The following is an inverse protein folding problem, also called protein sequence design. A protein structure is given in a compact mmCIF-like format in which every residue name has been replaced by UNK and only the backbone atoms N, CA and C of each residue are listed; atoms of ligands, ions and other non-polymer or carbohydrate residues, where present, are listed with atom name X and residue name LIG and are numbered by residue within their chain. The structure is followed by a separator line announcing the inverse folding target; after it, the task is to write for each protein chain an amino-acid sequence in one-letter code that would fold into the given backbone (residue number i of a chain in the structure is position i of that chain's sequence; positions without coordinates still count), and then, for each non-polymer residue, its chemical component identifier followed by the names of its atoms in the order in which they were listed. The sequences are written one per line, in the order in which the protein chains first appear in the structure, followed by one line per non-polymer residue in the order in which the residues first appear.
data_IF_048606951416
#
_entry.id   IF_048606951416
#
_cell.length_a   1.000
_cell.length_b   1.000
_cell.length_c   1.000
_cell.angle_alpha   90.00
_cell.angle_beta   90.00
_cell.angle_gamma   90.00
#
_symmetry.space_group_name_H-M   'P 1'
#
loop_
_entity.id
_entity.type
_entity.pdbx_description
1 polymer ?
#
# COMPACT_ATOMS: atom_id res chain seq x y z
N UNK A 1 28.95 2.17 13.59
CA UNK A 1 29.34 3.03 12.12
C UNK A 1 27.88 3.41 11.74
N UNK A 2 27.92 5.25 12.06
CA UNK A 2 27.21 5.92 11.15
C UNK A 2 26.51 5.46 9.55
N UNK A 3 25.52 5.21 9.03
CA UNK A 3 25.08 4.99 7.98
C UNK A 3 25.65 6.60 6.93
N UNK A 4 26.47 6.56 6.46
CA UNK A 4 26.78 7.84 5.51
C UNK A 4 25.66 8.14 4.90
N UNK A 5 24.84 9.11 5.36
CA UNK A 5 23.30 9.30 4.62
C UNK A 5 24.07 10.68 3.66
N UNK A 6 24.16 10.28 2.03
CA UNK A 6 24.77 11.32 1.34
C UNK A 6 23.31 12.24 0.77
N UNK A 7 23.41 13.45 1.40
CA UNK A 7 22.15 13.88 1.39
C UNK A 7 23.01 15.00 -0.41
N UNK A 8 21.83 14.76 -1.33
CA UNK A 8 22.17 15.33 -2.45
C UNK A 8 20.91 16.36 -2.74
N UNK A 9 21.23 17.58 -3.67
CA UNK A 9 20.01 18.38 -3.49
C UNK A 9 18.54 18.03 -3.77
N UNK A 10 18.10 16.82 -4.37
CA UNK A 10 17.36 16.13 -4.27
C UNK A 10 16.40 15.68 -3.36
N UNK A 11 17.05 15.17 -2.46
CA UNK A 11 16.96 14.42 -0.98
C UNK A 11 16.76 15.53 -0.22
N UNK A 12 17.85 16.81 -0.12
CA UNK A 12 17.64 18.31 0.58
C UNK A 12 15.76 18.77 0.03
N UNK A 13 15.49 18.79 -1.02
CA UNK A 13 14.32 19.37 -1.14
C UNK A 13 12.97 18.43 -0.74
N UNK A 14 13.39 17.40 -0.91
CA UNK A 14 12.23 16.18 0.09
C UNK A 14 13.01 16.23 1.80
N UNK A 15 13.53 16.44 1.94
CA UNK A 15 13.84 16.64 3.98
C UNK A 15 13.10 17.85 4.34
N UNK A 16 13.30 18.93 3.53
CA UNK A 16 13.00 20.13 3.61
C UNK A 16 11.21 20.91 3.52
N UNK A 17 10.68 19.67 2.38
CA UNK A 17 9.15 19.44 2.27
C UNK A 17 8.45 19.48 3.69
N UNK A 18 6.98 20.44 3.11
CA UNK A 18 6.03 20.39 4.11
C UNK A 18 4.79 20.33 3.57
N UNK A 19 3.41 20.22 4.21
CA UNK A 19 2.58 20.28 3.49
C UNK A 19 1.79 19.15 2.68
N UNK A 20 1.51 19.18 1.58
CA UNK A 20 0.89 18.22 0.77
C UNK A 20 2.35 17.95 -0.18
N UNK A 21 2.51 16.44 -0.25
CA UNK A 21 4.36 15.99 -1.10
C UNK A 21 3.52 14.87 -1.72
N UNK A 22 3.97 14.68 -2.78
CA UNK A 22 4.20 13.60 -3.33
C UNK A 22 5.39 13.54 -3.68
N UNK A 23 6.20 12.15 -2.97
CA UNK A 23 7.45 11.83 -3.18
C UNK A 23 7.45 10.71 -4.50
N UNK A 24 7.93 10.59 -6.01
CA UNK A 24 8.35 9.63 -7.15
C UNK A 24 9.62 9.48 -7.00
N UNK A 25 9.56 8.38 -6.38
CA UNK A 25 11.02 7.85 -5.87
C UNK A 25 11.25 6.48 -7.57
N UNK A 26 12.38 6.57 -7.60
CA UNK A 26 12.87 5.33 -8.88
C UNK A 26 13.51 4.41 -7.62
N UNK A 27 13.13 2.50 -8.44
CA UNK A 27 14.00 1.75 -7.54
C UNK A 27 15.26 1.71 -7.64
N UNK A 28 15.51 1.77 -5.80
CA UNK A 28 17.12 2.12 -5.45
C UNK A 28 17.70 3.13 -5.32
N UNK A 29 16.61 4.56 -5.38
CA UNK A 29 16.81 5.53 -4.67
C UNK A 29 17.20 6.04 -3.20
N UNK A 30 16.75 4.93 -2.47
CA UNK A 30 16.91 5.03 -1.37
C UNK A 30 15.51 5.74 -0.77
N UNK A 31 14.44 5.66 -1.14
CA UNK A 31 13.04 5.81 -0.95
C UNK A 31 12.96 6.00 1.21
N UNK A 32 12.92 4.50 1.48
CA UNK A 32 13.01 4.01 2.99
C UNK A 32 13.92 5.10 3.76
N UNK A 33 15.51 4.92 3.23
CA UNK A 33 16.40 5.84 3.82
C UNK A 33 15.74 7.46 3.93
N UNK A 34 15.37 7.80 3.12
CA UNK A 34 15.12 9.06 3.33
C UNK A 34 13.86 9.92 3.70
N UNK A 35 12.71 8.73 3.72
CA UNK A 35 11.95 8.86 4.49
C UNK A 35 12.20 8.46 6.32
N UNK A 36 13.46 7.84 6.70
CA UNK A 36 13.42 7.86 8.20
C UNK A 36 14.53 8.57 8.30
N UNK A 37 15.18 9.13 7.67
CA UNK A 37 15.65 10.54 7.95
C UNK A 37 15.26 11.84 8.23
N UNK A 38 14.40 11.85 7.87
CA UNK A 38 12.82 13.09 7.72
C UNK A 38 12.18 12.65 9.09
N UNK A 39 11.69 11.58 9.26
CA UNK A 39 11.25 11.47 10.98
C UNK A 39 11.82 11.90 12.00
N UNK A 40 12.94 12.15 12.01
CA UNK A 40 13.56 12.69 12.95
C UNK A 40 12.98 13.78 13.59
N UNK A 41 13.21 15.16 12.18
CA UNK A 41 12.97 16.51 12.03
C UNK A 41 11.55 16.58 11.53
N UNK A 42 10.56 15.71 11.69
CA UNK A 42 9.01 15.72 11.72
C UNK A 42 8.81 15.45 13.00
N UNK A 43 9.43 14.53 13.60
CA UNK A 43 9.27 14.38 15.09
C UNK A 43 9.26 15.84 16.34
N UNK A 44 10.30 16.06 16.16
CA UNK A 44 10.73 17.70 17.03
C UNK A 44 9.60 18.78 16.37
N UNK A 45 9.45 18.96 14.90
CA UNK A 45 8.05 19.56 14.17
C UNK A 45 6.74 19.53 14.87
N UNK A 46 6.45 18.45 15.05
CA UNK A 46 5.30 17.78 15.91
C UNK A 46 5.49 17.97 17.13
N UNK A 47 6.55 18.29 18.19
CA UNK A 47 6.58 18.62 19.35
C UNK A 47 6.27 19.93 19.36
N UNK A 48 7.30 20.59 18.49
CA UNK A 48 7.17 21.87 18.64
C UNK A 48 6.08 23.16 18.24
N UNK A 49 5.12 22.44 17.46
CA UNK A 49 4.20 22.93 16.69
C UNK A 49 3.04 22.86 17.63
N UNK A 50 2.78 21.43 17.94
CA UNK A 50 1.43 21.07 17.96
C UNK A 50 1.79 20.30 19.54
N UNK A 51 2.65 20.15 20.53
CA UNK A 51 2.55 19.29 21.72
C UNK A 51 3.06 18.14 21.86
N UNK A 52 3.52 17.82 23.30
CA UNK A 52 4.42 16.65 23.28
C UNK A 52 3.69 15.20 23.35
N UNK A 53 2.34 15.56 23.16
CA UNK A 53 1.49 14.13 23.07
C UNK A 53 0.87 14.41 21.00
N UNK A 54 1.19 15.33 20.60
CA UNK A 54 1.54 14.69 18.98
C UNK A 54 2.87 14.44 18.65
N UNK A 55 2.42 13.59 17.18
CA UNK A 55 3.59 12.72 16.55
C UNK A 55 3.16 12.85 14.90
N UNK A 56 4.05 12.40 14.53
CA UNK A 56 4.01 11.64 13.16
C UNK A 56 3.13 10.02 13.18
N UNK A 57 2.20 9.93 11.81
CA UNK A 57 2.09 8.33 11.27
C UNK A 57 2.98 8.13 9.98
N UNK A 58 3.46 7.39 9.89
CA UNK A 58 4.35 6.86 8.81
C UNK A 58 3.64 5.63 8.11
N UNK A 59 2.88 5.31 7.73
CA UNK A 59 1.81 3.97 7.37
C UNK A 59 2.76 3.30 5.86
N UNK A 60 2.86 2.46 6.20
CA UNK A 60 2.99 1.31 5.24
C UNK A 60 1.80 0.02 4.44
N UNK A 61 2.63 -0.32 3.70
CA UNK A 61 1.23 -0.98 3.03
C UNK A 61 1.53 -2.87 3.92
N UNK A 62 2.80 -3.25 4.54
CA UNK A 62 3.07 -4.18 4.80
C UNK A 62 3.64 -3.95 6.45
N UNK A 63 3.38 -4.87 7.37
CA UNK A 63 3.93 -5.02 8.56
C UNK A 63 5.68 -5.61 8.09
N UNK A 64 6.08 -6.13 7.18
CA UNK A 64 7.44 -6.17 6.82
C UNK A 64 8.24 -4.47 6.58
N UNK A 65 7.62 -4.02 5.76
CA UNK A 65 8.45 -2.33 5.60
C UNK A 65 8.46 -1.54 6.55
N UNK A 66 7.09 -1.97 7.93
CA UNK A 66 7.36 -1.58 9.25
C UNK A 66 8.26 -1.72 9.87
N UNK A 67 8.14 -2.85 9.76
CA UNK A 67 9.64 -3.33 10.61
C UNK A 67 11.10 -2.95 10.11
N UNK A 68 11.13 -2.69 8.75
CA UNK A 68 12.30 -1.91 7.79
C UNK A 68 12.72 -0.49 8.31
N UNK A 69 11.15 0.24 8.41
CA UNK A 69 11.73 1.61 8.74
C UNK A 69 11.97 1.82 10.52
N UNK A 70 11.09 0.81 11.31
CA UNK A 70 11.97 1.26 12.82
C UNK A 70 12.53 0.52 12.78
N UNK A 71 13.87 -0.31 11.83
CA UNK A 71 15.07 -0.73 12.05
C UNK A 71 16.04 0.13 11.81
N UNK A 72 15.60 0.67 10.91
CA UNK A 72 16.48 2.08 9.93
C UNK A 72 16.49 3.16 10.73
N UNK A 73 15.36 3.55 11.49
CA UNK A 73 15.23 4.71 12.17
C UNK A 73 15.90 4.23 13.53
N UNK A 74 16.29 3.27 14.00
CA UNK A 74 16.80 2.89 15.36
C UNK A 74 18.16 2.89 15.10
N UNK A 75 18.83 2.13 14.06
CA UNK A 75 20.26 2.26 12.92
C UNK A 75 20.73 3.74 12.86
N UNK A 76 19.93 4.97 12.20
CA UNK A 76 20.59 5.86 12.18
C UNK A 76 20.47 7.03 12.75
N UNK A 77 19.42 6.60 13.83
CA UNK A 77 19.57 8.03 15.13
C UNK A 77 19.81 7.30 16.62
N UNK A 78 20.18 6.14 16.51
CA UNK A 78 20.75 5.44 17.71
C UNK A 78 19.96 5.40 18.56
N UNK A 79 18.34 5.58 18.41
CA UNK A 79 17.27 5.55 20.02
C UNK A 79 16.44 4.82 19.21
N UNK A 80 15.46 4.32 19.63
CA UNK A 80 14.13 3.91 19.23
C UNK A 80 12.75 4.82 18.78
N UNK A 81 11.86 4.49 18.07
CA UNK A 81 10.84 4.93 17.64
C UNK A 81 9.89 5.14 18.68
N UNK A 82 9.55 5.72 19.63
CA UNK A 82 8.73 6.16 20.84
C UNK A 82 7.52 6.65 20.43
N UNK A 83 6.57 6.47 21.63
CA UNK A 83 5.14 7.95 21.51
C UNK A 83 5.65 9.41 21.57
N UNK A 84 5.27 9.74 21.27
CA UNK A 84 4.07 10.06 20.47
C UNK A 84 3.32 9.51 18.99
N UNK A 85 4.84 8.86 18.04
CA UNK A 85 4.71 8.98 17.00
C UNK A 85 4.78 6.98 16.53
N UNK A 86 4.44 7.14 15.86
CA UNK A 86 3.87 5.92 15.16
C UNK A 86 3.99 5.38 13.71
N UNK A 87 4.55 3.82 13.51
CA UNK A 87 4.65 3.41 12.24
C UNK A 87 4.32 2.59 12.32
N UNK A 88 3.23 2.28 11.57
CA UNK A 88 2.11 1.06 11.57
C UNK A 88 1.59 0.40 10.01
N UNK A 89 1.06 -0.34 9.78
CA UNK A 89 0.42 -0.77 8.21
C UNK A 89 -0.74 0.34 8.84
N UNK A 90 -1.08 1.12 6.99
CA UNK A 90 -2.79 1.43 6.92
C UNK A 90 -3.82 1.04 7.75
N UNK A 91 -3.58 -0.33 7.64
CA UNK A 91 -5.13 -1.45 8.20
C UNK A 91 -4.92 -1.26 9.93
N UNK A 92 -3.64 -1.04 10.29
CA UNK A 92 -3.30 -1.38 11.94
C UNK A 92 -3.61 -0.12 12.05
N UNK A 93 -3.11 1.38 11.61
CA UNK A 93 -3.80 2.65 12.05
C UNK A 93 -5.40 2.54 11.96
N UNK A 94 -5.85 2.49 11.23
CA UNK A 94 -7.18 2.32 11.16
C UNK A 94 -7.70 2.17 12.14
N UNK A 95 -7.92 0.23 12.03
CA UNK A 95 -8.07 -0.39 13.66
C UNK A 95 -7.74 0.13 15.00
N UNK A 96 -6.82 0.58 14.83
CA UNK A 96 -6.28 0.89 15.99
C UNK A 96 -7.23 2.44 16.88
N UNK A 97 -7.18 2.94 15.69
CA UNK A 97 -7.49 4.51 15.59
C UNK A 97 -9.11 4.95 15.52
N UNK A 98 -9.48 4.53 14.69
CA UNK A 98 -10.95 4.87 14.28
C UNK A 98 -11.84 3.69 14.35
N UNK A 99 -11.75 2.22 13.85
CA UNK A 99 -12.38 1.61 14.30
C UNK A 99 -12.68 0.70 15.47
N UNK A 100 -11.65 0.34 16.53
CA UNK A 100 -11.58 -0.24 17.42
C UNK A 100 -12.29 0.98 18.98
N UNK A 101 -11.87 1.98 18.67
CA UNK A 101 -12.28 2.79 19.49
C UNK A 101 -13.95 3.39 19.30
N UNK A 102 -14.29 3.29 18.11
CA UNK A 102 -15.49 3.95 17.69
C UNK A 102 -16.22 2.91 16.54
N UNK A 103 -16.16 1.77 16.94
CA UNK A 103 -17.23 1.19 16.14
C UNK A 103 -18.64 0.85 16.29
N UNK A 104 -19.14 1.42 17.53
CA UNK A 104 -20.62 1.39 18.12
C UNK A 104 -21.05 2.48 17.27
N UNK A 105 -20.57 3.31 16.23
CA UNK A 105 -20.67 4.69 15.79
C UNK A 105 -21.61 3.99 14.60
N UNK A 106 -21.24 2.77 13.91
CA UNK A 106 -21.48 2.52 12.80
C UNK A 106 -23.20 1.26 13.00
N UNK A 107 -23.76 1.65 12.59
CA UNK A 107 -25.55 1.48 12.87
C UNK A 107 -25.46 -0.30 13.12
N UNK A 108 -24.90 -0.51 11.71
CA UNK A 108 -24.57 -1.82 11.02
C UNK A 108 -23.84 -2.84 12.10
N UNK A 109 -23.19 -2.54 13.36
CA UNK A 109 -22.27 -3.14 13.91
C UNK A 109 -22.60 -3.27 15.09
N UNK A 110 -23.36 -4.58 15.42
CA UNK A 110 -23.93 -4.55 16.91
C UNK A 110 -22.91 -5.47 17.85
N UNK A 111 -21.70 -5.73 17.63
CA UNK A 111 -20.89 -5.86 18.29
C UNK A 111 -19.37 -5.85 17.84
N UNK A 112 -18.53 -5.66 19.19
CA UNK A 112 -17.18 -4.97 18.98
C UNK A 112 -16.46 -6.18 18.13
N UNK A 113 -15.83 -5.08 16.52
CA UNK A 113 -14.81 -5.79 15.68
C UNK A 113 -14.29 -6.86 16.07
N UNK A 114 -14.40 -7.74 15.07
CA UNK A 114 -13.10 -8.74 15.37
C UNK A 114 -12.93 -8.94 13.85
N UNK A 115 -11.07 -9.16 13.31
CA UNK A 115 -10.20 -8.75 11.80
C UNK A 115 -10.39 -10.16 12.22
N UNK A 116 -11.23 -10.93 10.88
CA UNK A 116 -11.04 -12.15 10.35
C UNK A 116 -10.46 -12.33 8.77
N UNK A 117 -9.92 -13.26 8.36
CA UNK A 117 -9.47 -13.55 7.11
C UNK A 117 -10.73 -13.57 6.27
N UNK A 118 -11.04 -13.12 5.34
CA UNK A 118 -11.86 -13.76 4.34
C UNK A 118 -12.45 -14.86 3.92
N UNK A 119 -11.16 -15.39 4.01
CA UNK A 119 -11.45 -17.20 3.95
C UNK A 119 -12.31 -17.92 4.63
N UNK A 120 -11.94 -17.20 5.81
CA UNK A 120 -12.50 -17.91 7.57
C UNK A 120 -14.00 -17.14 7.41
N UNK A 121 -14.23 -16.00 6.95
CA UNK A 121 -15.45 -15.57 6.77
C UNK A 121 -16.52 -16.10 6.01
N UNK A 122 -15.32 -16.59 4.83
CA UNK A 122 -16.73 -16.85 3.45
C UNK A 122 -16.54 -18.41 4.55
N UNK A 123 -16.10 -19.44 4.64
CA UNK A 123 -16.54 -21.02 5.47
C UNK A 123 -17.40 -20.82 6.16
N UNK A 124 -17.11 -19.60 7.64
CA UNK A 124 -18.23 -20.07 8.41
C UNK A 124 -19.42 -19.23 8.53
N UNK A 125 -19.73 -18.34 7.22
CA UNK A 125 -20.87 -17.92 7.87
C UNK A 125 -21.79 -17.63 6.35
N UNK A 126 -21.15 -18.29 5.16
CA UNK A 126 -22.04 -18.07 3.89
C UNK A 126 -22.57 -19.49 3.63
N UNK A 127 -22.04 -20.49 4.21
CA UNK A 127 -22.48 -21.96 3.85
C UNK A 127 -23.59 -22.35 4.46
N UNK A 128 -24.38 -21.63 5.48
CA UNK A 128 -25.40 -22.60 5.74
C UNK A 128 -26.80 -21.95 6.37
N UNK A 129 -26.70 -20.26 6.67
CA UNK A 129 -27.69 -19.55 7.58
C UNK A 129 -28.48 -18.37 6.48
N UNK A 130 -28.42 -18.23 5.56
CA UNK A 130 -28.61 -16.99 4.92
C UNK A 130 -30.00 -17.10 3.89
N UNK A 131 -30.97 -16.64 4.31
CA UNK A 131 -32.60 -16.60 3.76
C UNK A 131 -33.06 -15.50 2.77
N UNK A 132 -33.00 -15.89 1.60
CA UNK A 132 -33.60 -15.12 0.68
C UNK A 132 -35.25 -14.77 0.50
N UNK A 133 -35.82 -13.87 0.86
CA UNK A 133 -37.49 -14.24 0.92
C UNK A 133 -38.17 -15.76 1.10
N UNK A 134 -37.69 -16.11 2.44
CA UNK A 134 -37.84 -16.99 2.87
C UNK A 134 -37.30 -18.85 2.34
N UNK A 135 -36.40 -18.65 1.49
CA UNK A 135 -35.67 -20.00 0.70
C UNK A 135 -34.16 -19.86 1.22
N UNK A 136 -33.55 -20.76 1.58
CA UNK A 136 -32.26 -21.05 1.58
C UNK A 136 -31.71 -20.59 0.12
N UNK A 137 -30.47 -20.35 -0.17
CA UNK A 137 -30.09 -20.04 -1.23
C UNK A 137 -28.40 -20.32 -1.33
N UNK A 138 -27.68 -20.99 -2.13
CA UNK A 138 -26.26 -20.95 -1.92
C UNK A 138 -26.08 -20.44 -3.05
N UNK A 139 -25.15 -19.20 -3.38
CA UNK A 139 -24.26 -19.09 -4.43
C UNK A 139 -22.69 -19.22 -4.01
N UNK A 140 -22.13 -19.21 -5.59
CA UNK A 140 -20.85 -19.44 -5.60
C UNK A 140 -19.87 -18.49 -4.24
N UNK A 141 -19.31 -18.97 -3.39
CA UNK A 141 -18.34 -18.38 -2.35
C UNK A 141 -17.36 -17.46 -3.03
N UNK A 142 -16.78 -17.11 -4.30
CA UNK A 142 -16.20 -16.53 -5.13
C UNK A 142 -16.85 -15.19 -5.35
N UNK A 143 -17.71 -15.12 -5.52
CA UNK A 143 -19.15 -14.22 -6.42
C UNK A 143 -19.22 -13.35 -5.00
N UNK A 144 -19.77 -13.81 -3.98
CA UNK A 144 -19.77 -13.34 -2.61
C UNK A 144 -19.14 -12.24 -2.11
N UNK A 145 -17.81 -13.17 -2.25
CA UNK A 145 -16.19 -12.11 -1.94
C UNK A 145 -16.27 -10.63 -2.08
N UNK A 146 -16.48 -10.40 -3.69
CA UNK A 146 -16.34 -9.59 -4.54
C UNK A 146 -17.52 -8.34 -3.92
N UNK A 147 -18.48 -9.30 -3.79
CA UNK A 147 -20.20 -8.53 -3.78
C UNK A 147 -19.93 -7.54 -2.35
N UNK A 148 -19.56 -8.66 -1.52
CA UNK A 148 -19.88 -8.04 -0.19
C UNK A 148 -18.60 -6.93 0.34
N UNK A 149 -17.36 -6.74 -0.38
CA UNK A 149 -16.65 -5.78 -0.74
C UNK A 149 -17.13 -3.95 -1.86
N UNK A 150 -18.00 -4.48 -2.88
CA UNK A 150 -18.66 -3.64 -3.67
C UNK A 150 -19.73 -2.96 -3.01
N UNK A 151 -20.67 -3.64 -2.28
CA UNK A 151 -22.06 -2.95 -1.72
C UNK A 151 -22.02 -2.45 -0.57
N UNK A 152 -20.69 -2.09 0.06
CA UNK A 152 -20.48 -1.28 1.37
C UNK A 152 -20.66 0.00 1.10
N UNK A 153 -19.84 0.31 -0.75
CA UNK A 153 -20.02 1.83 -0.59
C UNK A 153 -21.53 2.13 -1.08
N UNK A 154 -21.84 3.20 -0.26
CA UNK A 154 -23.10 3.98 -0.49
C UNK A 154 -22.59 5.13 -1.94
N UNK A 155 -21.53 4.86 -2.46
CA UNK A 155 -21.10 6.19 -3.53
C UNK A 155 -21.80 5.49 -4.94
N UNK A 156 -22.76 5.40 -5.49
CA UNK A 156 -23.08 4.77 -7.05
C UNK A 156 -21.74 4.74 -7.94
N UNK A 157 -21.29 5.73 -7.71
CA UNK A 157 -19.75 5.59 -9.37
C UNK A 157 -19.49 5.07 -8.86
N UNK A 158 -19.13 4.64 -7.69
CA UNK A 158 -17.76 3.32 -6.92
C UNK A 158 -18.66 1.87 -7.63
N UNK A 159 -19.77 1.75 -7.28
CA UNK A 159 -20.05 0.59 -7.23
C UNK A 159 -20.69 0.12 -8.67
N UNK A 160 -20.51 1.19 -9.55
CA UNK A 160 -20.57 1.57 -10.89
C UNK A 160 -19.55 0.79 -11.60
N UNK A 161 -17.85 1.36 -11.31
CA UNK A 161 -17.26 1.72 -11.71
C UNK A 161 -16.52 0.03 -11.50
N UNK A 162 -16.60 -0.81 -10.37
CA UNK A 162 -16.26 -1.79 -9.69
C UNK A 162 -16.90 -2.74 -10.23
N UNK A 163 -18.11 -3.02 -10.93
CA UNK A 163 -19.00 -3.69 -11.85
C UNK A 163 -18.67 -4.12 -13.06
N UNK A 164 -17.36 -2.89 -13.57
CA UNK A 164 -16.72 -3.78 -15.20
C UNK A 164 -15.98 -3.52 -14.54
N UNK A 165 -14.42 -3.54 -13.68
CA UNK A 165 -13.72 -4.56 -13.50
C UNK A 165 -13.80 -6.30 -13.01
N UNK A 166 -15.43 -6.03 -12.65
CA UNK A 166 -15.44 -7.78 -12.25
C UNK A 166 -15.91 -8.40 -13.38
N UNK A 167 -14.97 -8.86 -14.75
CA UNK A 167 -15.25 -9.70 -15.35
C UNK A 167 -15.41 -10.67 -14.91
N UNK A 168 -15.90 -11.80 -13.90
CA UNK A 168 -15.99 -13.08 -13.92
C UNK A 168 -15.82 -13.65 -15.46
N UNK A 169 -15.59 -14.98 -15.47
CA UNK A 169 -15.24 -15.42 -16.86
C UNK A 169 -16.28 -15.62 -17.84
N UNK A 170 -17.89 -15.66 -17.50
CA UNK A 170 -19.03 -15.70 -18.02
C UNK A 170 -20.20 -15.19 -17.63
N UNK A 171 -19.98 -14.26 -17.06
CA UNK A 171 -21.25 -13.37 -16.34
C UNK A 171 -21.17 -11.49 -16.04
N UNK A 172 -21.48 -10.94 -17.21
CA UNK A 172 -21.64 -9.97 -17.12
C UNK A 172 -22.37 -8.81 -15.79
N UNK A 173 -23.52 -9.47 -15.87
CA UNK A 173 -24.43 -8.96 -14.91
C UNK A 173 -25.03 -9.96 -13.62
N UNK A 174 -24.74 -9.28 -12.26
CA UNK A 174 -25.01 -9.77 -11.15
C UNK A 174 -26.73 -9.16 -10.94
N UNK A 175 -27.45 -10.76 -10.82
CA UNK A 175 -28.67 -10.09 -10.01
C UNK A 175 -29.16 -9.61 -9.42
N UNK A 176 -30.67 -9.35 -9.17
CA UNK A 176 -31.10 -8.73 -8.14
C UNK A 176 -31.29 -9.90 -6.58
N UNK A 177 -31.19 -10.58 -7.01
CA UNK A 177 -31.18 -11.91 -5.91
C UNK A 177 -29.63 -12.16 -5.48
N UNK A 178 -28.60 -12.11 -6.31
CA UNK A 178 -27.39 -12.53 -5.86
C UNK A 178 -26.91 -10.87 -5.06
N UNK A 179 -27.42 -9.52 -5.38
CA UNK A 179 -27.47 -8.66 -4.89
C UNK A 179 -27.83 -8.60 -3.27
N UNK A 180 -29.13 -9.03 -2.96
CA UNK A 180 -30.12 -8.81 -1.60
C UNK A 180 -29.52 -10.05 -0.32
N UNK A 181 -28.86 -10.92 -1.31
CA UNK A 181 -28.07 -12.44 -0.62
C UNK A 181 -27.09 -11.44 -0.12
N UNK A 182 -26.13 -10.77 -0.82
CA UNK A 182 -24.65 -10.13 -0.49
C UNK A 182 -25.32 -9.43 0.59
N UNK A 183 -25.85 -8.73 0.75
CA UNK A 183 -26.45 -7.60 1.65
C UNK A 183 -26.95 -7.78 2.95
N UNK A 184 -27.64 -9.36 2.74
CA UNK A 184 -27.99 -10.16 4.19
C UNK A 184 -26.52 -11.12 4.37
N UNK A 185 -25.80 -11.24 3.23
CA UNK A 185 -24.61 -12.10 4.02
C UNK A 185 -23.73 -10.73 4.62
N UNK A 186 -23.78 -9.49 4.59
CA UNK A 186 -22.96 -8.66 4.88
C UNK A 186 -23.57 -8.02 6.43
N UNK A 187 -24.59 -8.01 6.44
CA UNK A 187 -25.67 -7.06 7.23
C UNK A 187 -25.06 -8.50 8.45
N UNK A 188 -25.88 -9.81 8.33
CA UNK A 188 -25.48 -10.73 8.98
C UNK A 188 -24.02 -11.01 9.79
N UNK A 189 -23.11 -10.57 9.47
CA UNK A 189 -21.28 -10.91 9.40
C UNK A 189 -21.29 -9.67 10.49
N UNK A 190 -21.54 -8.41 9.70
CA UNK A 190 -21.71 -7.13 10.81
C UNK A 190 -22.23 -7.21 11.74
N UNK A 191 -23.17 -7.88 11.88
CA UNK A 191 -24.14 -8.23 13.82
C UNK A 191 -23.25 -9.08 14.28
N UNK A 192 -22.56 -9.98 13.79
CA UNK A 192 -21.69 -10.96 14.40
C UNK A 192 -20.42 -10.18 14.71
N UNK A 193 -20.18 -9.48 14.51
CA UNK A 193 -18.92 -8.68 14.72
C UNK A 193 -17.74 -9.13 13.76
N UNK A 194 -17.79 -9.82 13.12
CA UNK A 194 -16.68 -10.41 11.63
C UNK A 194 -16.55 -9.47 10.78
N UNK A 195 -15.23 -8.91 10.74
CA UNK A 195 -14.82 -7.91 9.90
C UNK A 195 -13.25 -8.36 8.83
N UNK A 196 -13.73 -7.74 7.55
CA UNK A 196 -11.88 -7.89 6.80
C UNK A 196 -11.72 -6.67 7.11
N UNK A 197 -10.37 -6.10 6.45
CA UNK A 197 -9.52 -5.20 6.40
C UNK A 197 -10.36 -4.28 5.61
N UNK A 198 -10.92 -4.56 4.52
CA UNK A 198 -11.53 -4.08 3.21
C UNK A 198 -13.13 -3.32 4.36
N UNK A 199 -13.52 -4.08 4.81
CA UNK A 199 -14.86 -3.39 5.61
C UNK A 199 -14.11 -2.60 6.94
N UNK A 200 -12.67 -2.62 7.25
CA UNK A 200 -12.53 -1.81 8.09
C UNK A 200 -12.34 -0.48 8.02
N UNK A 201 -11.51 -0.64 6.84
CA UNK A 201 -11.01 0.87 5.59
C UNK A 201 -12.38 1.50 5.80
N UNK A 202 -13.82 0.67 5.32
CA UNK A 202 -14.83 1.23 4.75
C UNK A 202 -15.70 1.40 6.00
N UNK A 203 -16.02 1.30 7.29
CA UNK A 203 -16.12 1.60 8.32
C UNK A 203 -15.48 2.75 8.85
N UNK A 204 -14.06 2.86 8.82
CA UNK A 204 -13.21 4.13 9.19
C UNK A 204 -13.77 5.39 8.35
N UNK A 205 -14.17 4.77 7.01
CA UNK A 205 -14.58 6.16 6.07
C UNK A 205 -15.72 6.93 6.72
N UNK A 206 -16.74 5.95 6.46
CA UNK A 206 -18.40 6.45 7.06
C UNK A 206 -18.18 6.83 8.88
N UNK A 207 -17.55 6.28 9.48
CA UNK A 207 -17.05 7.08 10.85
C UNK A 207 -16.13 8.45 10.67
N UNK A 208 -15.77 8.44 10.18
CA UNK A 208 -15.10 9.95 9.72
C UNK A 208 -15.55 11.28 9.16
N UNK A 209 -16.67 10.51 8.09
CA UNK A 209 -17.46 11.51 6.74
C UNK A 209 -18.23 11.88 8.11
N UNK A 210 -18.93 11.02 9.29
CA UNK A 210 -20.56 11.12 10.30
C UNK A 210 -19.92 11.74 11.49
N UNK A 211 -18.83 11.86 11.37
CA UNK A 211 -18.65 12.20 13.20
C UNK A 211 -17.00 13.06 12.63
N UNK A 212 -17.34 14.39 12.52
CA UNK A 212 -15.88 14.97 12.15
C UNK A 212 -15.24 15.33 13.45
N UNK A 213 -15.45 15.73 14.05
CA UNK A 213 -15.04 15.38 15.55
C UNK A 213 -14.16 14.34 15.82
N UNK A 214 -14.16 13.30 15.39
CA UNK A 214 -12.90 12.25 15.75
C UNK A 214 -12.12 12.14 14.11
N UNK A 215 -12.60 13.15 13.29
CA UNK A 215 -11.27 12.71 12.22
C UNK A 215 -10.40 14.36 12.72
N UNK A 216 -11.11 15.56 13.27
CA UNK A 216 -10.18 16.48 13.95
C UNK A 216 -9.21 16.31 15.31
N UNK A 217 -10.00 15.29 15.69
CA UNK A 217 -8.94 14.80 16.86
C UNK A 217 -7.73 13.75 16.14
N UNK A 218 -8.43 12.82 15.37
CA UNK A 218 -7.04 12.00 14.77
C UNK A 218 -6.16 12.80 14.21
N UNK A 219 -6.31 14.44 13.54
CA UNK A 219 -5.52 14.86 12.85
C UNK A 219 -4.83 15.56 13.62
N UNK A 220 -5.36 16.21 14.68
CA UNK A 220 -4.74 16.82 16.19
C UNK A 220 -3.40 15.92 16.79
N UNK A 221 -4.28 14.37 17.09
CA UNK A 221 -3.10 13.55 17.25
C UNK A 221 -2.07 13.31 16.51
N UNK A 222 -2.35 13.11 15.36
CA UNK A 222 -1.03 12.72 13.91
C UNK A 222 -1.40 14.59 12.97
N UNK A 223 -0.84 14.95 13.42
CA UNK A 223 -1.12 16.55 12.27
C UNK A 223 0.37 16.21 11.04
N UNK A 224 1.31 15.53 10.83
CA UNK A 224 1.96 14.75 9.78
C UNK A 224 1.52 13.33 9.82
N UNK A 225 1.01 12.78 8.55
CA UNK A 225 1.21 11.44 7.87
C UNK A 225 1.98 11.27 6.64
N UNK A 226 2.68 10.05 6.97
CA UNK A 226 3.21 9.90 5.78
C UNK A 226 2.90 8.54 5.23
N UNK A 227 2.65 8.05 3.92
CA UNK A 227 1.92 7.21 3.14
C UNK A 227 3.59 6.32 2.34
N UNK A 228 3.80 5.29 2.97
CA UNK A 228 5.23 4.72 2.03
C UNK A 228 4.17 3.71 1.23
N UNK A 229 5.09 3.69 -0.06
CA UNK A 229 4.29 2.51 -1.41
C UNK A 229 2.89 3.16 -1.54
N UNK A 230 2.59 4.31 -1.74
CA UNK A 230 1.25 5.51 -1.99
C UNK A 230 1.01 4.68 -3.19
N UNK A 231 1.02 4.32 -4.51
CA UNK A 231 1.22 3.17 -5.58
C UNK A 231 0.21 2.45 -5.19
N UNK A 232 0.37 1.65 -4.39
CA UNK A 232 -0.38 0.02 -4.08
C UNK A 232 -1.88 0.38 -3.04
N UNK A 233 -1.90 1.86 -2.93
CA UNK A 233 -3.32 2.10 -2.30
C UNK A 233 -4.64 1.58 -2.97
N UNK A 234 -5.96 1.56 -2.47
CA UNK A 234 -6.85 1.44 -3.17
C UNK A 234 -7.12 2.85 -3.63
N UNK A 235 -8.62 3.09 -3.62
CA UNK A 235 -9.74 4.21 -3.86
C UNK A 235 -10.34 4.78 -2.45
N UNK A 236 -10.11 3.58 -1.52
CA UNK A 236 -10.95 3.86 -0.40
C UNK A 236 -9.91 4.24 1.01
N UNK A 237 -8.51 3.72 0.76
CA UNK A 237 -7.15 4.71 1.15
C UNK A 237 -7.30 5.89 0.93
N UNK A 238 -7.27 6.12 -0.70
CA UNK A 238 -7.53 7.65 -0.86
C UNK A 238 -8.36 8.62 -0.12
N UNK A 239 -9.30 8.31 -0.18
CA UNK A 239 -10.56 8.64 0.28
C UNK A 239 -10.76 8.42 1.94
N UNK A 240 -10.11 7.63 2.88
CA UNK A 240 -9.71 7.98 3.96
C UNK A 240 -8.57 9.25 4.58
N UNK A 241 -7.50 9.67 3.47
CA UNK A 241 -6.55 10.55 3.81
C UNK A 241 -7.63 11.65 3.21
N UNK A 242 -8.45 11.57 2.09
CA UNK A 242 -9.09 13.07 1.75
C UNK A 242 -10.38 13.52 2.76
N UNK A 243 -10.66 12.45 3.84
CA UNK A 243 -11.51 12.67 5.07
C UNK A 243 -10.61 13.33 5.95
N UNK A 244 -9.08 12.99 6.09
CA UNK A 244 -8.31 13.46 7.19
C UNK A 244 -7.96 14.80 6.37
N UNK A 245 -7.86 15.18 5.26
CA UNK A 245 -7.38 16.36 4.47
C UNK A 245 -8.69 17.24 4.83
N UNK A 246 -9.74 16.78 4.87
CA UNK A 246 -11.36 17.77 5.01
C UNK A 246 -10.97 18.24 6.24
N UNK A 247 -11.01 17.34 7.47
CA UNK A 247 -10.32 17.88 8.80
C UNK A 247 -9.41 18.32 8.96
N UNK A 248 -8.80 18.96 8.44
CA UNK A 248 -7.78 19.80 8.41
C UNK A 248 -5.93 19.10 8.74
N UNK A 249 -5.68 18.27 8.25
CA UNK A 249 -4.71 17.72 8.15
C UNK A 249 -3.91 18.69 7.20
N UNK A 250 -2.76 19.05 7.60
CA UNK A 250 -1.87 19.85 6.82
C UNK A 250 -0.82 19.28 6.19
N UNK A 251 -0.16 17.95 6.64
CA UNK A 251 0.95 17.65 6.08
C UNK A 251 0.66 16.32 6.13
N UNK A 252 0.59 15.83 4.24
CA UNK A 252 0.15 14.56 4.11
C UNK A 252 1.47 14.03 2.58
N UNK A 253 1.99 13.33 3.23
CA UNK A 253 2.90 13.00 2.17
C UNK A 253 2.73 11.27 1.25
N UNK A 254 2.88 11.53 0.25
CA UNK A 254 2.65 10.17 -0.36
C UNK A 254 4.03 9.56 -1.19
N UNK A 255 4.21 8.45 -0.94
CA UNK A 255 5.71 8.38 -1.31
C UNK A 255 5.52 7.26 -1.94
N UNK A 256 6.26 6.96 -3.19
CA UNK A 256 6.15 5.55 -3.77
C UNK A 256 6.68 5.85 -5.11
N UNK A 257 6.38 4.55 -6.16
CA UNK A 257 7.19 4.19 -7.33
C UNK A 257 5.60 3.61 -8.11
N UNK A 258 4.94 4.86 -9.04
CA UNK A 258 4.74 4.14 -10.00
C UNK A 258 4.39 3.18 -11.17
N UNK A 259 5.51 3.18 -11.39
CA UNK A 259 6.28 2.16 -12.46
C UNK A 259 6.63 0.39 -11.30
N UNK A 260 6.17 0.71 -10.30
CA UNK A 260 6.23 -0.44 -9.33
C UNK A 260 4.62 -1.37 -8.98
N UNK A 261 4.22 -0.68 -9.03
CA UNK A 261 2.66 -0.93 -8.72
C UNK A 261 2.57 -2.31 -9.36
N UNK A 262 2.41 -3.54 -8.33
CA UNK A 262 2.34 -4.68 -8.73
C UNK A 262 0.85 -5.34 -7.95
N UNK A 263 0.28 -4.83 -7.41
CA UNK A 263 -1.02 -5.08 -6.08
C UNK A 263 -1.94 -4.98 -6.86
N UNK A 264 -2.39 -4.68 -8.83
CA UNK A 264 -3.81 -4.50 -9.26
C UNK A 264 -4.79 -5.37 -9.15
N UNK A 265 -4.23 -6.37 -8.26
CA UNK A 265 -5.10 -7.33 -7.95
C UNK A 265 -6.17 -7.47 -7.09
N UNK A 266 -5.26 -6.52 -5.80
CA UNK A 266 -5.64 -5.83 -4.92
C UNK A 266 -6.69 -4.53 -4.70
N UNK A 267 -6.60 -4.48 -5.95
CA UNK A 267 -7.55 -2.73 -5.97
C UNK A 267 -6.87 -1.52 -5.74
N UNK A 268 -5.22 -1.63 -6.12
CA UNK A 268 -4.58 -0.93 -6.22
C UNK A 268 -4.81 -0.05 -7.60
N UNK A 269 -4.71 1.63 -7.13
CA UNK A 269 -5.60 1.90 -7.86
C UNK A 269 -4.00 3.91 -8.36
N UNK A 270 -3.10 3.31 -9.06
CA UNK A 270 -1.88 3.73 -9.17
C UNK A 270 -2.36 5.57 -10.29
N UNK A 271 -3.32 5.07 -10.76
CA UNK A 271 -3.90 6.27 -11.69
C UNK A 271 -4.27 7.91 -10.80
N UNK A 272 -4.95 7.33 -9.43
CA UNK A 272 -5.33 8.09 -8.62
C UNK A 272 -4.11 9.03 -8.55
N UNK A 273 -2.88 8.26 -8.00
CA UNK A 273 -1.93 9.12 -7.24
C UNK A 273 -1.36 9.62 -8.46
N UNK A 274 -1.20 9.47 -9.62
CA UNK A 274 -0.79 9.74 -10.87
C UNK A 274 -1.56 11.31 -11.73
N UNK A 275 -3.09 11.10 -11.14
CA UNK A 275 -4.10 12.41 -11.01
C UNK A 275 -3.67 13.35 -10.29
N UNK A 276 -3.90 12.69 -8.99
CA UNK A 276 -3.39 13.93 -7.49
C UNK A 276 -1.70 14.51 -8.63
N UNK A 277 -0.56 13.33 -9.11
CA UNK A 277 0.06 14.97 -9.13
C UNK A 277 -0.02 15.70 -10.61
N UNK A 278 -1.22 15.84 -11.14
CA UNK A 278 -1.40 16.67 -12.25
C UNK A 278 -1.87 17.71 -11.87
N UNK A 279 -3.19 17.27 -10.64
CA UNK A 279 -3.74 18.60 -9.57
C UNK A 279 -2.95 19.68 -9.22
N UNK A 280 -3.10 20.83 -9.16
CA UNK A 280 -2.44 21.56 -8.35
C UNK A 280 -3.10 21.31 -6.80
N UNK A 281 -2.28 21.97 -5.67
CA UNK A 281 -2.03 21.65 -4.58
C UNK A 281 -1.25 21.01 -3.71
N UNK A 282 -0.42 19.81 -4.84
CA UNK A 282 0.49 18.76 -4.52
C UNK A 282 1.88 19.48 -4.56
N UNK A 283 3.08 19.59 -4.16
CA UNK A 283 4.54 19.36 -4.40
C UNK A 283 4.78 18.19 -4.65
N UNK A 284 5.19 17.98 -5.97
CA UNK A 284 5.97 16.44 -6.52
C UNK A 284 7.01 16.49 -6.59
N UNK A 285 7.92 15.78 -6.33
CA UNK A 285 9.24 16.14 -5.83
C UNK A 285 9.77 14.74 -6.33
N UNK A 286 10.91 14.79 -7.38
CA UNK A 286 11.00 13.26 -8.15
C UNK A 286 12.99 13.06 -7.00
N UNK A 287 12.99 11.57 -6.93
CA UNK A 287 14.20 11.02 -6.32
C UNK A 287 14.52 9.91 -7.57
N UNK A 288 15.34 10.60 -8.27
CA UNK A 288 15.51 9.83 -9.83
C UNK A 288 17.06 9.39 -9.54
N UNK A 289 17.60 9.38 -8.44
CA UNK A 289 18.73 8.67 -8.50
C UNK A 289 18.84 7.42 -8.05
N UNK A 290 19.35 7.00 -8.46
CA UNK A 290 19.21 5.46 -8.36
C UNK A 290 20.82 4.70 -7.82
N UNK A 291 20.84 4.01 -6.87
CA UNK A 291 21.55 4.07 -5.80
C UNK A 291 22.02 2.51 -5.81
N UNK A 292 21.54 1.57 -6.57
CA UNK A 292 21.54 0.45 -6.56
C UNK A 292 22.19 -0.29 -7.69
N UNK A 293 21.82 0.53 -8.71
CA UNK A 293 22.08 0.11 -10.44
C UNK A 293 22.64 0.70 -11.17
N UNK A 294 23.77 0.18 -12.08
CA UNK A 294 24.66 1.12 -12.82
C UNK A 294 24.01 1.64 -13.78
N UNK A 295 24.55 2.75 -15.07
CA UNK A 295 23.60 3.43 -15.37
C UNK A 295 22.99 2.61 -16.83
N UNK A 296 23.70 1.36 -16.97
CA UNK A 296 23.53 0.50 -18.51
C UNK A 296 22.40 -0.55 -18.05
N UNK A 297 21.93 -0.77 -16.59
CA UNK A 297 20.67 -1.33 -16.04
C UNK A 297 19.83 -0.51 -16.14
N UNK A 298 20.09 0.55 -15.66
CA UNK A 298 19.17 1.48 -15.54
C UNK A 298 17.90 1.94 -17.16
N UNK A 299 19.32 1.89 -17.46
CA UNK A 299 18.91 2.32 -19.74
C UNK A 299 17.93 1.23 -19.72
N UNK A 300 18.29 -0.25 -19.70
CA UNK A 300 17.85 -1.39 -20.09
C UNK A 300 16.36 -1.51 -19.98
N UNK A 301 16.24 -0.94 -18.22
CA UNK A 301 14.96 -1.16 -17.87
C UNK A 301 14.01 -0.01 -17.93
N UNK A 302 14.67 1.14 -18.26
CA UNK A 302 14.09 2.71 -18.31
C UNK A 302 12.66 2.67 -19.94
N UNK A 303 13.49 1.38 -21.07
CA UNK A 303 13.01 1.05 -21.58
C UNK A 303 11.16 0.70 -21.75
N UNK A 304 11.21 -0.23 -20.20
CA UNK A 304 10.21 -0.28 -20.55
C UNK A 304 9.35 0.23 -19.42
N UNK A 305 9.74 1.93 -19.29
CA UNK A 305 8.57 2.33 -18.28
C UNK A 305 8.08 3.31 -19.42
N UNK A 306 6.66 4.19 -19.04
CA UNK A 306 5.47 5.07 -19.73
C UNK A 306 6.94 6.17 -19.73
N UNK A 307 6.82 7.28 -20.41
CA UNK A 307 7.13 8.29 -21.01
C UNK A 307 7.36 9.56 -20.03
N UNK A 308 6.51 9.32 -18.91
CA UNK A 308 6.08 10.45 -18.17
C UNK A 308 6.91 9.98 -17.28
N UNK A 309 7.58 9.36 -17.03
CA UNK A 309 8.78 8.90 -15.66
C UNK A 309 10.47 10.07 -15.93
N UNK A 310 10.26 10.69 -14.66
CA UNK A 310 11.88 11.18 -15.46
C UNK A 310 12.75 10.77 -15.29
N UNK A 311 14.12 11.26 -15.98
CA UNK A 311 15.08 10.31 -16.41
C UNK A 311 15.69 9.73 -14.58
N UNK A 312 16.04 8.58 -14.78
CA UNK A 312 16.85 8.45 -13.80
C UNK A 312 18.32 8.07 -14.16
N UNK A 313 19.06 8.52 -12.96
CA UNK A 313 20.57 8.72 -13.41
C UNK A 313 21.05 7.54 -12.15
N UNK A 314 22.37 6.88 -12.13
CA UNK A 314 23.06 5.99 -11.47
C UNK A 314 23.93 7.27 -10.27
N UNK A 315 23.78 7.03 -9.08
CA UNK A 315 24.65 7.40 -8.39
C UNK A 315 25.71 6.65 -7.42
N UNK A 316 26.78 6.82 -7.80
CA UNK A 316 28.08 5.83 -6.90
C UNK A 316 27.85 4.54 -7.15
N UNK A 317 27.60 3.98 -8.64
CA UNK A 317 27.59 2.52 -8.45
C UNK A 317 28.47 2.89 -9.97
N UNK A 318 29.32 1.42 -9.80
CA UNK A 318 30.36 1.25 -10.53
C UNK A 318 29.88 0.24 -11.66
N UNK A 319 30.02 0.51 -13.13
CA UNK A 319 29.81 -0.12 -13.79
C UNK A 319 30.93 -1.06 -14.48
N UNK A 320 30.62 -2.29 -14.38
CA UNK A 320 31.75 -3.37 -14.55
C UNK A 320 31.25 -4.25 -15.82
N UNK A 321 30.77 -3.04 -16.62
CA UNK A 321 30.78 -3.99 -18.01
C UNK A 321 30.58 -5.03 -18.51
N UNK A 322 29.41 -5.50 -17.84
CA UNK A 322 29.09 -6.87 -18.19
C UNK A 322 27.69 -6.85 -19.15
N UNK A 323 28.20 -7.59 -20.42
CA UNK A 323 27.18 -7.65 -21.20
C UNK A 323 25.59 -8.26 -20.83
N UNK A 324 24.74 -7.28 -21.60
CA UNK A 324 23.34 -7.40 -21.44
C UNK A 324 23.02 -8.93 -22.10
N UNK A 325 22.80 -10.14 -21.58
CA UNK A 325 22.83 -11.25 -21.94
C UNK A 325 20.89 -11.43 -22.31
N UNK A 326 20.95 -11.91 -23.74
CA UNK A 326 19.25 -11.94 -23.45
C UNK A 326 19.17 -13.84 -23.89
N UNK A 327 18.37 -14.53 -23.13
CA UNK A 327 18.25 -15.76 -23.46
C UNK A 327 16.61 -16.47 -23.85
N UNK A 328 16.41 -17.24 -25.03
CA UNK A 328 15.01 -17.53 -25.44
C UNK A 328 15.02 -18.91 -24.88
N UNK A 329 14.12 -19.48 -24.24
CA UNK A 329 14.28 -20.08 -23.44
C UNK A 329 12.83 -21.23 -23.92
N UNK A 330 12.42 -22.63 -23.29
CA UNK A 330 11.31 -22.85 -23.02
C UNK A 330 11.40 -23.85 -21.98
N UNK A 331 10.76 -24.55 -21.73
CA UNK A 331 10.28 -25.24 -20.35
C UNK A 331 11.22 -26.91 -20.22
N UNK A 332 12.01 -26.92 -21.49
CA UNK A 332 12.44 -27.94 -21.56
C UNK A 332 14.28 -27.50 -21.07
N UNK A 333 14.55 -26.04 -21.03
CA UNK A 333 16.05 -25.99 -20.83
C UNK A 333 16.08 -24.46 -19.59
N UNK A 334 15.60 -24.49 -18.63
CA UNK A 334 15.44 -23.13 -17.68
C UNK A 334 16.51 -23.88 -16.72
N UNK A 335 16.88 -25.23 -16.51
CA UNK A 335 18.29 -25.54 -16.08
C UNK A 335 19.26 -24.97 -16.89
N UNK A 336 19.73 -25.30 -17.99
CA UNK A 336 20.51 -24.75 -19.11
C UNK A 336 20.92 -23.01 -18.55
N UNK A 337 20.13 -21.84 -18.56
CA UNK A 337 19.86 -20.60 -18.35
C UNK A 337 20.47 -20.74 -16.79
N UNK A 338 20.03 -21.84 -15.88
CA UNK A 338 20.96 -20.81 -14.61
C UNK A 338 22.15 -21.56 -14.26
N UNK A 339 23.07 -22.59 -15.70
CA UNK A 339 23.74 -22.36 -15.39
C UNK A 339 24.50 -21.79 -16.42
N UNK A 340 23.89 -21.07 -17.36
CA UNK A 340 24.66 -20.33 -18.64
C UNK A 340 24.98 -19.01 -17.58
N UNK A 341 23.83 -18.52 -16.67
CA UNK A 341 24.02 -17.40 -15.32
C UNK A 341 25.42 -18.02 -14.88
N UNK A 342 25.10 -19.03 -14.23
CA UNK A 342 26.90 -19.07 -13.44
C UNK A 342 27.43 -18.65 -13.81
N UNK A 343 27.77 -19.09 -15.21
CA UNK A 343 28.85 -19.10 -16.27
C UNK A 343 29.66 -17.60 -16.13
N UNK A 344 28.62 -17.14 -16.68
CA UNK A 344 28.70 -15.62 -16.63
C UNK A 344 29.06 -15.08 -15.16
N UNK A 345 28.79 -15.25 -14.15
CA UNK A 345 28.95 -14.48 -13.32
C UNK A 345 30.47 -14.86 -12.92
N UNK A 346 30.57 -16.19 -12.85
CA UNK A 346 32.44 -17.23 -12.62
C UNK A 346 33.57 -15.85 -13.69
N UNK A 347 32.71 -15.80 -14.71
CA UNK A 347 33.83 -15.24 -16.01
C UNK A 347 33.96 -14.35 -15.27
N UNK A 348 33.25 -12.84 -14.66
CA UNK A 348 32.96 -11.37 -14.61
C UNK A 348 33.37 -11.65 -12.83
N UNK A 349 33.79 -12.55 -12.23
CA UNK A 349 34.23 -12.34 -10.59
C UNK A 349 33.35 -12.26 -9.69
N UNK A 350 32.03 -12.33 -10.63
CA UNK A 350 30.57 -12.10 -9.54
C UNK A 350 30.72 -12.67 -8.02
N UNK A 351 30.06 -12.48 -7.02
CA UNK A 351 29.67 -13.59 -6.21
C UNK A 351 28.61 -14.58 -5.92
N UNK A 352 28.65 -15.91 -6.62
CA UNK A 352 27.69 -16.58 -6.45
C UNK A 352 27.15 -16.80 -5.56
N UNK A 353 27.49 -16.21 -4.14
CA UNK A 353 26.41 -16.53 -3.29
C UNK A 353 25.13 -15.58 -2.85
N UNK A 354 25.29 -14.48 -4.38
CA UNK A 354 23.57 -13.55 -4.24
C UNK A 354 22.54 -14.13 -4.54
N UNK A 355 22.87 -15.29 -5.50
CA UNK A 355 22.20 -15.28 -6.37
C UNK A 355 21.02 -16.44 -6.41
N UNK A 356 20.78 -17.60 -5.31
CA UNK A 356 20.33 -18.44 -5.09
C UNK A 356 20.07 -19.01 -3.96
N UNK A 357 20.13 -18.37 -2.85
CA UNK A 357 19.53 -18.71 -1.14
C UNK A 357 17.99 -19.03 -1.50
N UNK A 358 17.14 -18.16 -2.19
CA UNK A 358 15.67 -18.24 -2.02
C UNK A 358 14.91 -18.52 -3.51
N UNK A 359 14.98 -19.20 -4.38
CA UNK A 359 14.15 -19.83 -4.86
C UNK A 359 13.47 -21.33 -4.49
N UNK A 360 12.74 -21.53 -3.89
CA UNK A 360 11.68 -22.86 -4.05
C UNK A 360 11.14 -22.72 -5.33
N UNK A 361 11.81 -23.06 -6.46
CA UNK A 361 10.71 -23.30 -7.59
C UNK A 361 9.28 -24.25 -7.12
N UNK A 362 8.65 -24.01 -6.86
CA UNK A 362 7.36 -24.64 -7.13
C UNK A 362 6.72 -23.52 -8.13
N UNK A 363 6.78 -24.08 -8.98
CA UNK A 363 6.25 -24.00 -10.23
C UNK A 363 4.42 -24.60 -9.97
N UNK A 364 3.53 -24.24 -9.96
CA UNK A 364 2.12 -25.20 -9.94
C UNK A 364 2.01 -25.73 -11.46
N UNK A 365 1.75 -26.91 -11.54
CA UNK A 365 1.41 -27.55 -12.56
C UNK A 365 0.37 -26.93 -13.28
N UNK A 366 0.46 -26.47 -14.04
CA UNK A 366 -0.59 -25.85 -15.42
C UNK A 366 -2.03 -26.64 -15.00
N UNK A 367 -2.82 -26.02 -14.59
CA UNK A 367 -4.63 -26.64 -15.13
C UNK A 367 -5.07 -25.54 -15.73
#
# INVERSE_FOLDING_TARGET
MSMDYDITPQRQVYLDARGYTILTACPGSGKTTSIVKKLLTVSHHCEEHYGTHTGFACLSFTNKACAELKQKYKEMHNERLTYPNEVLTIDSFIMQYVVLPFWYLCDECKKRPIVVNETEILDRIYYNNIQINGKWQQYPVMALRTYASLMRRKNPSLVSRDKTAFKWKHKPVIDANEIAYCNAAFTYRLEKGFISSSDALWMACDILEHHQGIAKALVMRFPYVIVDEAQDNSELHFEFFKLLKRAGLQNLEFVGDICQSIYGFNNARPELLQSMMKEGGWNVLPLSECRRSNQRIIDLYSKLKSSDVPAITSHGVEDKEIPIVVYKYDDGNVRDIIRNFHQVCENNDLPSRYIFRSIPVHFPAAY
#
